data_IF_388120527066
#
_entry.id   IF_388120527066
#
_cell.length_a   1.000
_cell.length_b   1.000
_cell.length_c   1.000
_cell.angle_alpha   90.00
_cell.angle_beta   90.00
_cell.angle_gamma   90.00
#
_symmetry.space_group_name_H-M   'P 1'
#
loop_
_entity.id
_entity.type
_entity.pdbx_description
1 polymer ?
#
# COMPACT_ATOMS: atom_id res chain seq x y z
N UNK A 1 -11.39 -0.08 1.05
CA UNK A 1 -12.35 1.01 1.03
C UNK A 1 -13.04 1.02 2.36
N UNK A 2 -12.37 0.27 3.61
CA UNK A 2 -12.66 0.16 5.07
C UNK A 2 -11.71 1.29 5.50
N UNK A 3 -10.41 1.38 5.11
CA UNK A 3 -9.05 1.84 5.59
C UNK A 3 -9.66 3.38 5.48
N UNK A 4 -9.90 3.68 4.19
CA UNK A 4 -10.31 5.05 3.54
C UNK A 4 -11.47 5.75 4.39
N UNK A 5 -12.53 5.02 4.32
CA UNK A 5 -13.76 5.53 5.18
C UNK A 5 -13.32 5.96 6.60
N UNK A 6 -12.32 4.82 7.43
CA UNK A 6 -11.90 5.59 8.96
C UNK A 6 -11.01 6.87 8.84
N UNK A 7 -9.94 7.04 7.79
CA UNK A 7 -9.19 7.99 8.10
C UNK A 7 -10.40 9.43 7.32
N UNK A 8 -11.28 8.85 6.47
CA UNK A 8 -12.60 10.22 5.99
C UNK A 8 -13.04 10.41 7.35
N UNK A 9 -13.36 9.58 8.30
CA UNK A 9 -14.54 9.95 9.22
C UNK A 9 -13.54 10.30 10.55
N UNK A 10 -12.11 10.48 10.35
CA UNK A 10 -10.78 11.28 10.98
C UNK A 10 -11.10 10.37 12.80
N UNK A 11 -11.15 9.16 12.34
CA UNK A 11 -11.40 8.40 13.58
C UNK A 11 -9.89 7.57 14.07
N UNK A 12 -9.62 7.99 15.48
CA UNK A 12 -8.60 7.63 16.52
C UNK A 12 -8.64 5.85 15.77
N UNK A 13 -7.02 5.76 14.95
CA UNK A 13 -6.61 4.61 14.79
C UNK A 13 -5.64 4.01 15.57
N UNK A 14 -5.46 2.57 16.18
CA UNK A 14 -4.71 1.93 16.92
C UNK A 14 -3.51 1.52 16.03
N UNK A 15 -2.80 2.08 15.22
CA UNK A 15 -2.07 1.60 14.10
C UNK A 15 -0.54 2.64 13.94
N UNK A 16 -0.39 3.50 14.82
CA UNK A 16 0.63 4.37 14.82
C UNK A 16 1.92 4.01 15.21
N UNK A 17 2.17 2.37 15.95
CA UNK A 17 3.33 2.18 15.97
C UNK A 17 3.65 0.40 15.34
N UNK A 18 3.27 0.79 14.02
CA UNK A 18 3.28 -0.42 13.37
C UNK A 18 4.95 -0.16 12.05
N UNK A 19 5.49 -1.31 12.54
CA UNK A 19 6.64 -0.79 11.30
C UNK A 19 6.76 -2.08 10.46
N UNK A 20 5.89 -2.95 9.81
CA UNK A 20 5.67 -3.98 8.84
C UNK A 20 6.71 -3.37 7.34
N UNK A 21 6.68 -4.09 6.74
CA UNK A 21 7.07 -3.52 5.03
C UNK A 21 6.49 -3.88 4.20
N UNK A 22 5.77 -3.52 3.77
CA UNK A 22 5.03 -3.83 2.40
C UNK A 22 5.60 -3.17 1.23
N UNK A 23 5.42 -3.88 0.37
CA UNK A 23 6.09 -3.65 -1.43
C UNK A 23 4.27 -2.76 -1.71
N UNK A 24 3.78 -1.70 -1.97
CA UNK A 24 2.84 -1.40 -2.43
C UNK A 24 3.53 -1.40 -4.02
N UNK A 25 1.75 -1.27 -5.12
CA UNK A 25 1.86 -0.76 -6.49
C UNK A 25 1.04 -0.29 -6.83
N UNK A 26 1.61 0.81 -7.49
CA UNK A 26 0.32 1.80 -8.29
C UNK A 26 -0.28 1.17 -9.46
N UNK A 27 -1.66 1.25 -9.69
CA UNK A 27 -2.05 0.25 -10.61
C UNK A 27 -1.56 0.92 -12.39
N UNK A 28 -1.17 2.38 -11.98
CA UNK A 28 -0.61 2.94 -13.34
C UNK A 28 0.91 2.53 -13.83
N UNK A 29 1.57 2.18 -12.22
CA UNK A 29 2.97 1.28 -12.83
C UNK A 29 2.33 -0.05 -12.75
N UNK A 30 1.83 -0.71 -12.57
CA UNK A 30 1.67 -2.04 -13.11
C UNK A 30 1.11 -1.97 -14.63
N UNK A 31 -0.05 -1.23 -14.96
CA UNK A 31 0.04 -1.13 -16.35
C UNK A 31 1.06 -0.95 -17.10
N UNK A 32 1.91 -0.05 -16.79
CA UNK A 32 3.49 0.59 -17.25
C UNK A 32 4.05 -0.54 -18.03
N UNK A 33 4.66 -1.62 -16.43
CA UNK A 33 5.18 -2.40 -16.52
C UNK A 33 4.68 -4.01 -17.61
N UNK A 34 3.36 -3.87 -17.31
CA UNK A 34 2.75 -4.86 -18.41
C UNK A 34 2.63 -4.40 -19.99
N UNK A 35 2.90 -3.05 -20.29
CA UNK A 35 3.44 -2.25 -21.71
C UNK A 35 4.50 -2.91 -22.03
N UNK A 36 5.34 -2.37 -20.76
CA UNK A 36 7.12 -2.92 -21.14
C UNK A 36 7.02 -4.17 -21.54
N UNK A 37 6.55 -4.99 -20.76
CA UNK A 37 6.40 -6.65 -20.90
C UNK A 37 6.53 -7.43 -22.46
N UNK A 38 5.14 -6.21 -22.99
CA UNK A 38 4.39 -6.80 -24.52
C UNK A 38 5.62 -6.32 -24.97
N UNK A 39 6.54 -5.01 -25.46
CA UNK A 39 7.14 -4.68 -26.02
C UNK A 39 8.46 -5.53 -26.31
N UNK A 40 9.24 -5.60 -24.82
CA UNK A 40 10.88 -5.43 -24.74
C UNK A 40 10.95 -7.30 -25.20
N UNK A 41 12.13 -7.17 -25.46
CA UNK A 41 12.51 -8.59 -25.85
C UNK A 41 12.95 -9.30 -25.11
N UNK A 42 13.43 -9.06 -24.14
CA UNK A 42 13.91 -9.58 -22.49
C UNK A 42 12.58 -10.00 -22.01
N UNK A 43 11.49 -10.20 -22.16
CA UNK A 43 10.68 -10.02 -21.22
C UNK A 43 10.36 -11.46 -21.60
N UNK A 44 10.32 -11.60 -22.98
CA UNK A 44 9.51 -13.43 -23.10
C UNK A 44 9.75 -14.49 -22.45
N UNK A 45 9.35 -15.79 -21.71
CA UNK A 45 9.25 -16.38 -21.06
C UNK A 45 9.68 -16.14 -19.50
N UNK A 46 9.67 -14.79 -19.06
CA UNK A 46 10.04 -14.45 -17.71
C UNK A 46 8.83 -14.03 -16.77
N UNK A 47 9.00 -14.56 -15.74
CA UNK A 47 8.12 -14.07 -14.63
C UNK A 47 9.01 -12.78 -14.18
N UNK A 48 8.33 -11.32 -13.89
CA UNK A 48 8.87 -10.41 -13.31
C UNK A 48 8.02 -9.86 -11.78
N UNK A 49 8.74 -9.82 -10.75
CA UNK A 49 8.18 -9.40 -9.80
C UNK A 49 7.52 -7.42 -10.16
N UNK A 50 7.00 -6.94 -9.30
CA UNK A 50 6.72 -5.78 -9.23
C UNK A 50 6.11 -4.80 -7.92
N UNK A 51 6.89 -3.52 -7.99
CA UNK A 51 6.69 -2.67 -6.82
C UNK A 51 6.89 -1.11 -7.18
N UNK A 52 6.00 -0.19 -6.25
CA UNK A 52 6.54 1.24 -6.35
C UNK A 52 8.09 1.27 -6.20
N UNK A 53 9.35 0.31 -4.98
CA UNK A 53 10.40 0.42 -4.53
C UNK A 53 10.42 1.03 -3.46
N UNK A 54 9.61 1.47 -2.97
CA UNK A 54 9.54 1.68 -1.88
C UNK A 54 8.50 1.33 -0.73
N UNK A 55 9.06 0.65 0.31
CA UNK A 55 8.46 -0.30 1.17
C UNK A 55 7.90 0.50 1.91
N UNK A 56 6.50 0.53 1.92
CA UNK A 56 5.58 1.45 3.57
C UNK A 56 5.05 0.49 4.07
N UNK A 57 5.54 1.08 5.46
CA UNK A 57 4.38 0.73 6.89
C UNK A 57 3.10 0.87 7.01
N UNK A 58 2.68 0.33 7.68
CA UNK A 58 1.11 0.56 7.74
C UNK A 58 0.91 1.80 8.24
N UNK A 59 1.66 2.47 9.07
CA UNK A 59 1.25 3.10 9.99
C UNK A 59 1.92 4.83 8.69
N UNK A 60 2.92 4.58 7.46
CA UNK A 60 3.09 5.55 7.15
C UNK A 60 2.12 5.51 5.44
N UNK A 61 1.45 4.43 5.72
CA UNK A 61 0.38 4.39 4.54
C UNK A 61 -0.68 4.84 4.98
N UNK A 62 -0.99 4.68 6.10
CA UNK A 62 -2.16 5.71 6.56
C UNK A 62 -1.82 6.93 6.58
N UNK A 63 -1.17 7.64 7.46
CA UNK A 63 -0.18 8.83 7.00
C UNK A 63 -0.44 9.91 5.64
N UNK A 64 0.21 8.76 4.52
CA UNK A 64 0.13 9.47 3.22
C UNK A 64 -0.85 9.60 2.75
N UNK A 65 -1.81 8.67 3.09
CA UNK A 65 -2.90 8.25 2.71
C UNK A 65 -4.11 9.55 3.29
N UNK A 66 -3.68 9.87 4.75
CA UNK A 66 -4.46 10.89 5.71
C UNK A 66 -3.98 12.56 4.59
N UNK A 67 -2.97 12.43 4.36
CA UNK A 67 -2.77 13.81 3.29
C UNK A 67 -3.13 13.54 2.37
N UNK A 68 -3.29 12.61 1.49
CA UNK A 68 -3.62 12.64 0.28
C UNK A 68 -5.12 12.88 -0.14
N UNK A 69 -6.36 12.86 1.27
CA UNK A 69 -7.52 13.03 1.44
C UNK A 69 -7.68 14.24 2.08
N UNK A 70 -6.79 15.23 2.31
CA UNK A 70 -6.77 16.14 3.36
C UNK A 70 -7.36 16.40 4.12
N UNK A 71 -7.06 14.64 5.04
CA UNK A 71 -7.40 14.45 6.41
C UNK A 71 -6.38 14.44 7.71
N UNK A 72 -6.40 14.52 8.77
CA UNK A 72 -5.66 14.39 10.00
C UNK A 72 -5.58 12.76 10.07
N UNK A 73 -4.59 11.77 9.90
CA UNK A 73 -4.72 10.61 10.25
C UNK A 73 -4.38 10.28 12.11
N UNK A 74 -5.01 9.91 12.37
CA UNK A 74 -5.50 9.68 14.10
C UNK A 74 -4.56 9.13 14.39
N UNK A 75 -3.44 8.48 14.64
CA UNK A 75 -3.04 7.42 14.91
C UNK A 75 -2.57 7.10 16.40
N UNK A 76 -2.75 6.15 17.22
CA UNK A 76 -2.40 6.15 18.59
C UNK A 76 -1.15 5.07 18.13
N UNK A 77 -0.21 5.25 19.23
CA UNK A 77 0.77 4.64 19.21
C UNK A 77 0.52 2.91 20.12
N UNK A 78 -0.17 1.90 19.29
CA UNK A 78 -0.11 0.84 20.03
C UNK A 78 0.54 -0.42 19.32
N UNK A 79 1.51 -1.02 19.74
CA UNK A 79 2.48 -2.33 19.21
C UNK A 79 1.66 -3.14 18.10
N UNK A 80 2.55 -3.60 17.58
CA UNK A 80 1.60 -4.84 16.70
C UNK A 80 1.38 -6.45 17.37
N UNK A 81 2.32 -6.31 18.75
CA UNK A 81 1.98 -7.27 19.65
C UNK A 81 0.94 -7.70 20.22
N UNK A 82 0.36 -6.26 21.06
CA UNK A 82 -0.89 -6.21 21.55
C UNK A 82 -2.18 -6.07 20.49
N UNK A 83 -1.87 -5.45 19.12
CA UNK A 83 -3.21 -5.84 17.95
C UNK A 83 -3.30 -7.08 18.03
N UNK A 84 -1.77 -8.23 17.56
CA UNK A 84 -2.32 -9.14 17.65
C UNK A 84 -3.40 -10.16 18.20
N UNK A 85 -2.61 -10.10 19.59
CA UNK A 85 -3.35 -10.54 20.83
C UNK A 85 -4.56 -10.16 20.81
N UNK A 86 -5.13 -8.72 20.70
CA UNK A 86 -6.92 -8.02 21.06
C UNK A 86 -7.00 -9.44 19.99
N UNK A 87 -6.91 -9.56 18.62
CA UNK A 87 -7.48 -9.73 17.85
C UNK A 87 -7.71 -11.43 17.77
N UNK A 88 -6.33 -11.83 18.44
CA UNK A 88 -7.01 -13.11 18.56
C UNK A 88 -7.88 -13.61 20.18
N UNK A 89 -7.81 -12.91 20.39
CA UNK A 89 -9.32 -13.06 21.53
C UNK A 89 -10.60 -12.88 20.65
N UNK A 90 -10.82 -11.92 19.84
CA UNK A 90 -11.86 -11.49 19.25
C UNK A 90 -12.21 -12.02 18.05
N UNK A 91 -11.55 -13.48 17.97
CA UNK A 91 -11.69 -14.55 16.60
C UNK A 91 -11.13 -13.73 15.57
N UNK A 92 -10.37 -12.82 14.70
CA UNK A 92 -10.08 -11.81 14.18
C UNK A 92 -8.26 -11.97 13.41
N UNK A 93 -7.93 -12.94 14.06
CA UNK A 93 -6.29 -13.25 13.86
C UNK A 93 -5.98 -13.32 12.87
N UNK A 94 -7.15 -13.70 12.07
CA UNK A 94 -6.40 -13.56 10.15
C UNK A 94 -5.71 -11.93 9.40
N UNK A 95 -7.12 -10.93 10.21
CA UNK A 95 -6.79 -9.70 9.85
C UNK A 95 -5.48 -8.55 10.51
N UNK A 96 -5.38 -9.16 11.63
CA UNK A 96 -4.06 -8.61 12.49
C UNK A 96 -2.86 -9.02 11.75
N UNK A 97 -3.56 -10.21 11.87
CA UNK A 97 -1.49 -10.62 10.69
C UNK A 97 -1.41 -10.42 9.35
N UNK A 98 -2.05 -10.46 8.37
CA UNK A 98 -2.55 -9.48 7.45
C UNK A 98 -1.94 -8.29 7.19
N UNK A 99 -2.58 -7.26 8.65
CA UNK A 99 -2.36 -6.00 8.51
C UNK A 99 -0.55 -5.41 8.91
N UNK A 100 -0.18 -6.71 10.31
CA UNK A 100 0.92 -6.52 10.76
C UNK A 100 2.20 -6.94 10.17
N UNK A 101 2.17 -8.31 9.31
CA UNK A 101 2.54 -8.37 8.43
C UNK A 101 3.69 -8.07 7.48
N UNK A 102 4.55 -8.38 7.55
CA UNK A 102 5.79 -8.09 5.74
C UNK A 102 5.81 -8.66 5.00
N UNK A 103 5.52 -8.29 3.79
CA UNK A 103 5.65 -8.45 2.37
C UNK A 103 6.56 -7.69 1.76
N UNK A 104 7.47 -7.99 1.15
CA UNK A 104 8.08 -7.26 0.43
C UNK A 104 8.72 -8.37 -0.99
N UNK A 105 9.09 -7.51 -1.95
CA UNK A 105 9.30 -8.00 -3.39
C UNK A 105 10.33 -7.22 -3.80
N UNK A 106 11.51 -8.40 -4.53
CA UNK A 106 12.51 -7.46 -4.42
C UNK A 106 12.49 -7.16 -6.43
N UNK A 107 12.27 -6.16 -6.66
CA UNK A 107 12.17 -5.52 -8.43
C UNK A 107 13.00 -5.66 -9.22
N UNK A 108 14.49 -5.79 -8.13
CA UNK A 108 16.03 -6.00 -9.05
C UNK A 108 15.94 -6.62 -10.38
N UNK A 109 15.79 -7.77 -10.89
CA UNK A 109 15.50 -8.72 -11.91
C UNK A 109 14.09 -7.50 -12.94
N UNK A 110 13.63 -7.05 -12.61
CA UNK A 110 13.05 -6.38 -13.78
C UNK A 110 13.33 -4.91 -13.87
N UNK A 111 13.96 -4.32 -12.85
CA UNK A 111 14.81 -2.71 -13.45
C UNK A 111 15.81 -3.32 -13.80
N UNK A 112 16.67 -4.14 -13.70
CA UNK A 112 18.08 -4.33 -14.71
C UNK A 112 17.55 -4.99 -15.98
N UNK A 113 16.73 -6.51 -16.18
CA UNK A 113 16.44 -6.73 -17.28
C UNK A 113 15.66 -5.87 -18.62
N UNK A 114 14.49 -4.68 -18.11
CA UNK A 114 13.47 -4.36 -18.81
C UNK A 114 14.21 -3.04 -18.30
N UNK A 115 15.40 -2.43 -18.24
CA UNK A 115 15.43 -0.77 -17.73
C UNK A 115 14.67 0.12 -17.24
N UNK A 116 13.42 -1.11 -16.33
CA UNK A 116 12.00 -0.44 -15.96
C UNK A 116 12.33 0.40 -14.66
N UNK A 117 11.54 1.30 -14.45
CA UNK A 117 11.51 1.87 -13.14
C UNK A 117 10.10 2.30 -12.98
N UNK A 118 9.69 2.55 -11.76
CA UNK A 118 8.63 2.81 -11.63
C UNK A 118 7.86 4.70 -11.43
N UNK A 119 7.63 4.71 -12.80
CA UNK A 119 7.05 5.86 -13.59
C UNK A 119 6.35 7.03 -12.72
N UNK A 120 5.58 6.41 -12.19
CA UNK A 120 4.67 7.02 -10.69
C UNK A 120 5.09 7.55 -9.31
N UNK A 121 5.40 8.29 -8.47
CA UNK A 121 5.75 8.33 -7.58
C UNK A 121 4.55 8.10 -6.43
N UNK A 122 4.84 7.13 -5.66
CA UNK A 122 4.00 7.04 -4.06
C UNK A 122 2.75 8.33 -3.54
N UNK A 123 3.33 9.24 -3.61
CA UNK A 123 2.40 10.46 -3.63
C UNK A 123 1.38 10.71 -4.66
N UNK A 124 1.65 10.71 -6.17
CA UNK A 124 0.57 10.77 -6.62
C UNK A 124 0.12 9.43 -7.09
N UNK A 125 0.12 8.51 -6.83
CA UNK A 125 -0.25 6.99 -6.70
C UNK A 125 -1.74 7.35 -5.47
N UNK A 126 -0.80 7.41 -4.06
CA UNK A 126 -2.11 8.27 -3.30
C UNK A 126 -3.05 9.65 -3.55
N UNK A 127 -2.50 9.89 -3.86
CA UNK A 127 -3.46 11.54 -4.54
C UNK A 127 -4.68 10.84 -5.54
N UNK A 128 -4.40 9.99 -6.64
CA UNK A 128 -5.27 9.53 -7.39
C UNK A 128 -5.96 8.48 -6.33
N UNK A 129 -5.62 7.34 -6.05
CA UNK A 129 -6.18 6.72 -4.93
C UNK A 129 -7.60 7.47 -4.03
N UNK A 130 -6.97 8.64 -3.57
CA UNK A 130 -7.87 9.55 -2.77
C UNK A 130 -9.03 10.31 -3.43
N UNK A 131 -8.76 10.88 -4.67
CA UNK A 131 -9.68 10.87 -5.59
C UNK A 131 -10.33 10.29 -6.43
N UNK A 132 -10.21 9.46 -6.67
CA UNK A 132 -10.81 8.24 -7.38
C UNK A 132 -11.88 7.69 -6.14
N UNK A 133 -11.64 7.57 -4.65
CA UNK A 133 -12.20 7.22 -3.35
C UNK A 133 -13.40 8.63 -3.47
N UNK A 134 -13.18 9.57 -3.28
CA UNK A 134 -13.59 10.93 -3.35
C UNK A 134 -14.90 11.08 -4.11
N UNK A 135 -14.87 10.68 -5.56
CA UNK A 135 -15.67 11.10 -6.55
C UNK A 135 -16.19 9.48 -7.10
N UNK A 136 -16.28 8.35 -5.85
CA UNK A 136 -17.14 7.23 -6.44
C UNK A 136 -17.85 6.16 -4.96
N UNK A 137 -16.45 6.68 -4.19
CA UNK A 137 -17.14 5.91 -2.99
C UNK A 137 -17.23 6.54 -1.50
N UNK A 138 -17.55 7.98 -1.46
CA UNK A 138 -17.52 8.96 -0.26
C UNK A 138 -19.46 8.84 -0.18
N UNK A 139 -20.21 8.79 -1.33
CA UNK A 139 -21.68 8.73 -1.47
C UNK A 139 -22.40 6.94 -1.52
N UNK A 140 -21.84 6.46 -0.72
CA UNK A 140 -21.90 5.31 -0.70
C UNK A 140 -21.98 4.36 1.07
#
# INVERSE_FOLDING_TARGET
RSMMRWLDKGLPLPLGAIDNRRSLVAVGNLADLVVVCVDHPAAAGQTFLVSDGDDLSTTRLLREMGRALGKPARLLPVPAVLLKGAAALLGKKAFSQRLCSSLQVDISKTCTMLDWHPPVSIEHAMQDTARYYLEHDKHD
#
